data_IF_425153792087
#
_entry.id   IF_425153792087
#
_cell.length_a   1.000
_cell.length_b   1.000
_cell.length_c   1.000
_cell.angle_alpha   90.00
_cell.angle_beta   90.00
_cell.angle_gamma   90.00
#
_symmetry.space_group_name_H-M   'P 1'
#
loop_
_entity.id
_entity.type
_entity.pdbx_description
1 polymer ?
#
# COMPACT_ATOMS: atom_id res chain seq x y z
N UNK A 1 -25.11 12.69 -9.27
CA UNK A 1 -24.05 11.69 -8.77
C UNK A 1 -22.88 11.60 -8.34
N UNK A 2 -22.80 12.06 -7.24
CA UNK A 2 -20.65 11.26 -6.63
C UNK A 2 -20.59 10.11 -7.14
N UNK A 3 -19.81 10.35 -7.68
CA UNK A 3 -19.03 8.80 -8.40
C UNK A 3 -18.63 8.18 -7.58
N UNK A 4 -19.32 6.67 -7.51
CA UNK A 4 -18.39 6.25 -6.01
C UNK A 4 -16.86 5.67 -6.25
N UNK A 5 -16.19 6.09 -5.19
CA UNK A 5 -15.12 5.84 -5.12
C UNK A 5 -14.87 4.25 -5.07
N UNK A 6 -13.80 3.86 -6.07
CA UNK A 6 -13.85 2.47 -6.30
C UNK A 6 -12.04 1.90 -5.95
N UNK A 7 -11.80 1.42 -5.21
CA UNK A 7 -10.65 0.88 -4.43
C UNK A 7 -10.22 -0.44 -4.41
N UNK A 8 -9.30 -0.26 -5.08
CA UNK A 8 -8.30 -2.35 -4.65
C UNK A 8 -7.52 -2.43 -3.46
N UNK A 9 -7.44 -2.86 -2.70
CA UNK A 9 -6.59 -3.65 -1.92
C UNK A 9 -5.80 -4.82 -2.40
N UNK A 10 -4.70 -4.77 -2.16
CA UNK A 10 -3.52 -5.49 -2.67
C UNK A 10 -2.86 -6.18 -2.00
N UNK A 11 -2.61 -7.69 -1.90
CA UNK A 11 -1.52 -8.08 -1.16
C UNK A 11 -0.29 -8.37 -1.76
N UNK A 12 0.71 -7.48 -1.80
CA UNK A 12 1.80 -7.23 -2.56
C UNK A 12 2.63 -8.60 -2.22
N UNK A 13 2.86 -9.22 -1.48
CA UNK A 13 3.62 -10.18 -1.52
C UNK A 13 3.19 -12.32 -2.15
N UNK A 14 1.90 -11.61 -1.86
CA UNK A 14 1.39 -12.73 -3.08
C UNK A 14 0.90 -12.42 -4.13
N UNK A 15 1.25 -11.09 -4.80
CA UNK A 15 1.24 -10.85 -6.02
C UNK A 15 2.65 -11.18 -6.34
N UNK A 16 3.70 -10.77 -6.13
CA UNK A 16 5.21 -11.16 -5.95
C UNK A 16 5.47 -12.49 -6.29
N UNK A 17 5.19 -13.12 -5.41
CA UNK A 17 5.32 -14.81 -5.48
C UNK A 17 4.22 -15.44 -6.81
N UNK A 18 3.22 -14.62 -7.27
CA UNK A 18 2.25 -14.89 -8.22
C UNK A 18 3.24 -14.79 -9.42
N UNK A 19 3.54 -13.72 -9.94
CA UNK A 19 3.99 -12.90 -11.12
C UNK A 19 5.32 -13.67 -11.17
N UNK A 20 5.61 -14.24 -12.51
CA UNK A 20 6.85 -14.85 -12.64
C UNK A 20 8.10 -13.54 -13.13
N UNK A 21 7.91 -12.64 -13.75
CA UNK A 21 8.53 -11.47 -13.26
C UNK A 21 9.23 -10.99 -12.15
N UNK A 22 8.07 -10.77 -11.49
CA UNK A 22 8.16 -9.79 -10.23
C UNK A 22 8.82 -11.27 -9.06
N UNK A 23 8.65 -12.53 -9.28
CA UNK A 23 9.31 -13.21 -8.68
C UNK A 23 11.05 -13.57 -8.85
N UNK A 24 10.92 -13.52 -10.21
CA UNK A 24 12.69 -13.65 -10.26
C UNK A 24 13.33 -12.17 -10.10
N UNK A 25 12.49 -10.84 -10.05
CA UNK A 25 13.02 -9.80 -9.32
C UNK A 25 13.81 -10.02 -7.87
N UNK A 26 11.94 -10.69 -7.25
CA UNK A 26 12.20 -10.58 -6.23
C UNK A 26 13.70 -11.76 -5.96
N UNK A 27 14.03 -12.38 -6.13
CA UNK A 27 14.65 -13.53 -5.69
C UNK A 27 16.29 -12.95 -6.04
N UNK A 28 16.47 -11.72 -7.00
CA UNK A 28 17.66 -10.77 -6.87
C UNK A 28 17.59 -10.06 -5.73
N UNK A 29 16.69 -9.27 -5.41
CA UNK A 29 16.74 -8.56 -4.38
C UNK A 29 15.01 -8.25 -4.20
N UNK A 30 14.57 -8.10 -2.70
CA UNK A 30 12.98 -8.15 -2.54
C UNK A 30 12.68 -6.84 -2.38
N UNK A 31 13.16 -5.58 -2.65
CA UNK A 31 12.97 -4.33 -2.93
C UNK A 31 13.15 -4.20 -4.48
N UNK A 32 13.37 -4.24 -5.43
CA UNK A 32 13.12 -4.17 -6.67
C UNK A 32 11.92 -4.99 -7.19
N UNK A 33 11.50 -6.45 -6.47
CA UNK A 33 10.64 -6.69 -7.24
C UNK A 33 8.82 -5.67 -6.18
N UNK A 34 8.97 -4.71 -5.18
CA UNK A 34 8.40 -4.44 -4.37
C UNK A 34 8.20 -2.91 -5.26
N UNK A 35 9.03 -2.48 -5.85
CA UNK A 35 9.57 -1.27 -6.32
C UNK A 35 8.83 -1.40 -8.01
N UNK A 36 8.79 -2.44 -8.47
CA UNK A 36 8.31 -3.03 -9.65
C UNK A 36 6.68 -3.04 -9.73
N UNK A 37 5.94 -4.02 -8.92
CA UNK A 37 4.85 -3.65 -8.44
C UNK A 37 4.42 -2.70 -7.98
N UNK A 38 4.61 -1.63 -7.14
CA UNK A 38 4.25 -0.46 -6.92
C UNK A 38 4.35 0.27 -8.03
N UNK A 39 5.18 0.60 -9.39
CA UNK A 39 5.11 0.98 -10.31
C UNK A 39 3.89 0.88 -11.33
N UNK A 40 3.87 -0.74 -10.94
CA UNK A 40 2.49 -1.38 -12.15
C UNK A 40 1.24 -0.64 -11.38
N UNK A 41 0.98 -1.06 -10.35
CA UNK A 41 -0.01 -0.22 -9.83
C UNK A 41 -0.16 1.27 -9.74
N UNK A 42 0.72 2.07 -9.64
CA UNK A 42 0.33 3.27 -10.10
C UNK A 42 0.04 3.34 -11.64
N UNK A 43 0.80 2.98 -12.62
CA UNK A 43 0.09 3.13 -13.70
C UNK A 43 -1.46 2.68 -14.46
N UNK A 44 -2.10 1.23 -13.57
CA UNK A 44 -3.43 1.01 -13.07
C UNK A 44 -4.28 1.93 -12.62
N UNK A 45 -4.05 2.85 -11.11
CA UNK A 45 -4.36 3.62 -10.52
C UNK A 45 -4.88 5.19 -11.91
N UNK A 46 -3.63 4.96 -12.68
CA UNK A 46 -3.75 6.54 -13.04
C UNK A 46 -4.88 6.09 -14.50
N UNK A 47 -4.42 5.25 -15.28
CA UNK A 47 -5.44 4.68 -16.24
C UNK A 47 -6.94 4.64 -16.09
N UNK A 48 -7.01 3.83 -14.74
CA UNK A 48 -8.24 3.22 -14.14
C UNK A 48 -9.08 4.18 -13.71
N UNK A 49 -8.19 5.43 -12.58
CA UNK A 49 -9.01 6.18 -11.53
C UNK A 49 -9.76 5.46 -10.52
N UNK A 50 -9.18 4.23 -10.42
CA UNK A 50 -9.26 3.23 -8.94
C UNK A 50 -7.93 3.68 -8.16
N UNK A 51 -8.34 3.57 -7.03
CA UNK A 51 -7.25 4.29 -5.90
C UNK A 51 -6.75 2.97 -5.44
N UNK A 52 -5.87 2.32 -5.69
CA UNK A 52 -4.68 1.38 -5.05
C UNK A 52 -4.13 1.12 -3.94
N UNK A 53 -4.64 0.26 -2.44
CA UNK A 53 -3.98 0.42 -1.62
C UNK A 53 -2.58 -1.04 -1.51
N UNK A 54 -1.77 -1.41 -1.98
CA UNK A 54 -0.91 -2.37 -1.53
C UNK A 54 -0.25 -2.42 -0.02
N UNK A 55 -0.48 -3.72 0.14
CA UNK A 55 0.37 -4.30 1.66
C UNK A 55 0.98 -5.14 1.43
N UNK A 56 2.31 -5.08 2.08
CA UNK A 56 3.56 -6.13 2.15
C UNK A 56 3.50 -6.28 3.36
N UNK A 57 3.19 -7.82 3.99
CA UNK A 57 3.19 -8.08 5.29
C UNK A 57 4.91 -8.06 6.00
N UNK A 58 4.54 -7.62 7.03
CA UNK A 58 5.71 -7.61 7.91
C UNK A 58 6.07 -8.64 8.91
N UNK A 59 6.70 -9.00 10.19
CA UNK A 59 6.72 -10.13 11.01
C UNK A 59 5.12 -9.50 11.87
N UNK A 60 4.19 -9.61 12.15
CA UNK A 60 3.50 -8.97 13.48
C UNK A 60 1.87 -9.02 12.45
N UNK A 61 1.04 -9.30 13.61
CA UNK A 61 -0.78 -9.43 13.15
C UNK A 61 -0.58 -7.81 13.07
N UNK A 62 -1.84 -8.01 11.49
CA UNK A 62 -1.65 -6.76 11.04
C UNK A 62 -3.42 -6.27 11.12
N UNK A 63 -2.86 -4.87 12.17
CA UNK A 63 -4.26 -3.99 11.73
C UNK A 63 -3.69 -2.88 10.27
N UNK A 64 -5.13 -2.71 9.68
CA UNK A 64 -4.85 -1.69 8.29
C UNK A 64 -4.62 -0.85 8.79
N UNK A 65 -3.68 0.31 8.84
CA UNK A 65 -3.25 1.64 8.50
C UNK A 65 -2.84 1.88 7.28
N UNK A 66 -3.66 2.96 7.30
CA UNK A 66 -3.49 3.88 5.91
C UNK A 66 -2.97 5.44 5.82
N UNK A 67 -1.41 5.69 5.24
CA UNK A 67 -1.60 6.80 5.44
C UNK A 67 -1.70 7.56 4.38
N UNK A 68 -1.87 8.75 4.58
CA UNK A 68 -2.61 10.11 3.70
C UNK A 68 -2.93 11.32 4.27
N UNK A 69 -2.94 12.29 3.50
CA UNK A 69 -3.42 13.43 3.97
C UNK A 69 -4.78 13.99 3.10
N UNK A 70 -5.50 13.27 2.74
CA UNK A 70 -6.77 13.49 1.80
C UNK A 70 -7.67 13.15 2.77
N UNK A 71 -8.76 13.87 3.51
CA UNK A 71 -9.70 14.13 4.34
C UNK A 71 -11.05 12.53 3.84
N UNK A 72 -10.80 12.52 2.33
CA UNK A 72 -11.61 11.48 2.13
C UNK A 72 -11.36 10.57 1.87
N UNK A 73 -9.88 10.03 1.89
CA UNK A 73 -9.42 8.76 1.86
C UNK A 73 -9.15 8.35 3.27
N UNK A 74 -8.96 9.46 4.44
CA UNK A 74 -9.31 8.93 5.71
C UNK A 74 -10.40 8.63 6.23
N UNK A 75 -11.60 9.12 5.48
CA UNK A 75 -13.28 8.74 6.39
C UNK A 75 -13.50 7.43 5.34
N UNK A 76 -12.81 7.16 4.22
CA UNK A 76 -13.34 5.56 3.88
C UNK A 76 -12.46 4.49 4.34
N UNK A 77 -11.27 5.18 5.15
CA UNK A 77 -10.11 4.20 5.51
C UNK A 77 -10.86 3.87 7.04
N UNK A 78 -11.71 4.88 7.89
CA UNK A 78 -12.21 5.09 9.36
C UNK A 78 -13.45 3.69 9.14
N UNK A 79 -14.12 4.46 7.61
CA UNK A 79 -15.39 3.44 7.21
C UNK A 79 -15.45 2.01 7.13
N UNK A 80 -14.05 1.35 6.60
CA UNK A 80 -13.76 0.15 6.29
C UNK A 80 -13.08 -0.40 8.01
N UNK A 81 -12.79 0.09 9.06
CA UNK A 81 -12.76 -0.22 10.39
C UNK A 81 -11.58 -0.23 10.28
N UNK A 82 -10.20 0.61 9.18
CA UNK A 82 -8.95 1.03 9.61
C UNK A 82 -8.55 1.97 10.39
N UNK A 83 -7.25 2.12 10.20
CA UNK A 83 -6.69 3.05 11.19
C UNK A 83 -5.99 3.76 10.23
N UNK A 84 -5.97 5.16 10.49
CA UNK A 84 -5.49 6.30 9.62
C UNK A 84 -4.23 7.12 10.03
N UNK A 85 -3.00 7.39 9.62
CA UNK A 85 -1.90 8.42 9.99
C UNK A 85 -1.93 10.00 8.83
N UNK A 86 -1.44 10.61 9.41
CA UNK A 86 -0.91 11.88 8.26
C UNK A 86 1.02 11.27 8.40
N UNK A 87 0.92 11.87 6.76
CA UNK A 87 2.23 11.87 6.15
C UNK A 87 3.17 12.19 6.93
N UNK A 88 3.15 13.12 8.03
CA UNK A 88 4.22 13.76 8.95
C UNK A 88 4.08 12.70 10.14
N UNK A 89 3.26 12.33 10.76
CA UNK A 89 2.85 11.62 11.70
C UNK A 89 3.60 10.03 11.84
N UNK A 90 3.75 9.64 10.10
CA UNK A 90 3.97 8.23 9.70
C UNK A 90 5.89 8.79 9.47
N UNK A 91 5.99 9.67 9.00
CA UNK A 91 7.84 9.87 8.95
C UNK A 91 8.00 10.31 10.57
N UNK A 92 7.43 10.57 11.64
CA UNK A 92 7.82 10.02 13.17
C UNK A 92 8.03 8.83 13.47
N UNK A 93 6.99 8.03 13.03
CA UNK A 93 6.59 6.40 13.57
C UNK A 93 8.04 5.93 12.78
N UNK A 94 8.12 5.95 11.76
CA UNK A 94 9.61 5.41 10.83
C UNK A 94 10.64 5.73 11.44
N UNK A 95 10.73 7.01 11.80
CA UNK A 95 12.07 7.78 12.50
C UNK A 95 13.09 6.68 13.66
N UNK A 96 11.61 6.99 14.61
CA UNK A 96 11.40 6.16 16.27
C UNK A 96 12.26 4.67 15.82
N UNK A 97 11.46 3.66 14.95
CA UNK A 97 11.65 2.40 14.79
C UNK A 97 13.35 2.16 14.22
N UNK A 98 14.17 3.06 13.55
CA UNK A 98 15.52 2.85 13.07
C UNK A 98 16.45 3.06 14.52
N UNK A 99 16.01 3.34 15.98
CA UNK A 99 16.69 3.84 16.77
C UNK A 99 16.79 2.48 18.27
N UNK A 100 15.87 1.69 17.65
CA UNK A 100 15.84 0.30 18.61
C UNK A 100 16.48 -1.16 17.87
#
# INVERSE_FOLDING_TARGET
>A
MPQRARYLIVDGHSVIFAWPELRKLHARRSSSAREALIKQLRDYQDWTGVRVVVVFDGKGSFELMVATSDSMEAETVAACGAEWISPEALRGLVSSTRRN
#
